data_IF_904096359649
#
_entry.id   IF_904096359649
#
_cell.length_a   1.000
_cell.length_b   1.000
_cell.length_c   1.000
_cell.angle_alpha   90.00
_cell.angle_beta   90.00
_cell.angle_gamma   90.00
#
_symmetry.space_group_name_H-M   'P 1'
#
loop_
_entity.id
_entity.type
_entity.pdbx_description
1 polymer ?
#
# COMPACT_ATOMS: atom_id res chain seq x y z
N UNK A 1 7.89 -12.55 14.05
CA UNK A 1 8.04 -11.46 13.77
C UNK A 1 8.15 -11.12 11.92
N UNK A 2 8.56 -11.50 11.21
CA UNK A 2 8.76 -11.15 9.80
C UNK A 2 7.42 -11.76 9.03
N UNK A 3 6.65 -12.82 9.20
CA UNK A 3 5.28 -13.52 9.00
C UNK A 3 4.64 -12.18 9.05
N UNK A 4 4.39 -11.71 9.81
CA UNK A 4 3.40 -10.24 10.79
C UNK A 4 3.58 -9.53 9.54
N UNK A 5 5.06 -8.76 9.74
CA UNK A 5 5.06 -7.32 8.50
C UNK A 5 4.68 -8.61 7.16
N UNK A 6 5.24 -9.15 6.79
CA UNK A 6 5.48 -9.70 5.66
C UNK A 6 3.47 -9.51 4.85
N UNK A 7 2.21 -10.34 5.70
CA UNK A 7 1.31 -10.59 5.92
C UNK A 7 0.73 -9.05 5.11
N UNK A 8 1.04 -7.93 6.59
CA UNK A 8 0.85 -6.22 6.42
C UNK A 8 1.51 -5.91 5.00
N UNK A 9 2.69 -5.59 4.62
CA UNK A 9 2.54 -5.73 3.10
C UNK A 9 1.99 -6.10 2.54
N UNK A 10 1.68 -6.94 2.48
CA UNK A 10 0.68 -7.82 1.52
C UNK A 10 -1.04 -7.32 0.94
N UNK A 11 -1.38 -6.96 2.60
CA UNK A 11 -2.64 -6.63 2.64
C UNK A 11 -2.74 -4.90 2.45
N UNK A 12 -1.62 -4.41 2.55
CA UNK A 12 -1.40 -3.58 2.12
C UNK A 12 -1.53 -2.92 0.80
N UNK A 13 -1.30 -3.97 -0.12
CA UNK A 13 -0.83 -3.68 -1.69
C UNK A 13 -2.22 -4.31 -2.63
N UNK A 14 -2.16 -4.93 -1.20
CA UNK A 14 -3.74 -5.71 -2.11
C UNK A 14 -4.94 -4.22 -1.78
N UNK A 15 -5.01 -3.87 -0.67
CA UNK A 15 -6.20 -2.65 -0.31
C UNK A 15 -5.58 -1.32 -1.45
N UNK A 16 -4.13 -1.25 -2.07
CA UNK A 16 -3.94 -0.62 -2.94
C UNK A 16 -4.12 -1.06 -4.22
N UNK A 17 -4.42 -2.08 -4.73
CA UNK A 17 -4.92 -2.85 -6.19
C UNK A 17 -6.14 -1.66 -6.70
N UNK A 18 -5.63 -1.02 -7.81
CA UNK A 18 -6.31 0.53 -8.57
C UNK A 18 -8.21 -0.37 -9.07
N UNK A 19 -8.77 0.00 -8.16
CA UNK A 19 -10.27 -0.04 -8.37
C UNK A 19 -10.96 -1.06 -7.20
N UNK A 20 -9.87 -1.09 -5.96
CA UNK A 20 -10.43 -1.82 -4.22
C UNK A 20 -10.57 -0.38 -4.04
N UNK A 21 -9.69 0.17 -3.67
CA UNK A 21 -10.51 1.85 -2.87
C UNK A 21 -9.89 3.16 -3.39
N UNK A 22 -9.00 3.18 -4.15
CA UNK A 22 -8.84 4.30 -4.83
C UNK A 22 -9.10 3.76 -6.05
N UNK A 23 -10.71 4.47 -6.89
CA UNK A 23 -10.36 4.41 -8.28
C UNK A 23 -10.51 6.02 -8.90
N UNK A 24 -9.50 5.99 -9.88
CA UNK A 24 -9.37 7.02 -10.40
C UNK A 24 -9.93 7.00 -11.49
N UNK A 25 -10.43 8.24 -12.52
CA UNK A 25 -11.74 8.36 -13.27
C UNK A 25 -11.28 7.21 -14.68
N UNK A 26 -11.78 6.25 -15.12
CA UNK A 26 -11.49 5.72 -15.94
C UNK A 26 -10.99 5.58 -17.49
N UNK A 27 -10.99 7.41 -17.20
CA UNK A 27 -9.86 8.12 -19.20
C UNK A 27 -8.96 8.44 -18.64
N UNK A 28 -7.89 7.84 -17.07
CA UNK A 28 -6.80 8.27 -16.53
C UNK A 28 -5.71 7.51 -17.24
N UNK A 29 -4.49 7.79 -17.61
CA UNK A 29 -3.58 6.90 -18.13
C UNK A 29 -3.31 5.88 -17.19
N UNK A 30 -3.38 4.68 -17.71
CA UNK A 30 -3.22 3.80 -16.74
C UNK A 30 -1.65 3.57 -16.03
N UNK A 31 -0.61 3.81 -16.05
CA UNK A 31 0.56 4.63 -16.05
C UNK A 31 0.76 5.88 -14.40
N UNK A 32 0.00 6.75 -15.00
CA UNK A 32 -0.59 7.60 -13.61
C UNK A 32 -1.50 7.06 -12.18
N UNK A 33 -2.14 6.04 -12.54
CA UNK A 33 -2.86 5.18 -11.72
C UNK A 33 -2.11 4.32 -10.87
N UNK A 34 -1.14 3.42 -11.40
CA UNK A 34 -0.24 2.62 -10.90
C UNK A 34 1.21 3.62 -10.15
N UNK A 35 0.97 4.91 -10.56
CA UNK A 35 2.24 5.80 -9.88
C UNK A 35 1.82 6.52 -8.61
N UNK A 36 0.42 6.80 -8.58
CA UNK A 36 -0.40 7.03 -7.25
C UNK A 36 -0.55 5.98 -6.58
N UNK A 37 -0.91 4.89 -6.89
CA UNK A 37 -0.24 3.92 -5.98
C UNK A 37 0.64 3.35 -5.48
N UNK A 38 1.92 3.33 -6.48
CA UNK A 38 3.00 2.74 -5.62
C UNK A 38 3.90 4.57 -4.65
N UNK A 39 3.30 5.63 -4.94
CA UNK A 39 3.83 6.55 -4.16
C UNK A 39 3.43 6.42 -2.71
N UNK A 40 1.88 6.04 -2.63
CA UNK A 40 1.05 6.28 -1.83
C UNK A 40 1.27 4.78 -0.78
N UNK A 41 1.24 3.45 -2.09
CA UNK A 41 2.07 2.28 -0.69
C UNK A 41 3.59 2.62 0.03
N UNK A 42 4.27 3.18 -0.88
CA UNK A 42 5.34 3.33 -0.13
C UNK A 42 5.45 4.65 1.07
N UNK A 43 4.66 5.36 0.49
CA UNK A 43 4.55 6.39 2.00
C UNK A 43 4.10 5.66 3.32
N UNK A 44 2.43 5.19 3.07
CA UNK A 44 1.98 4.30 4.00
C UNK A 44 3.09 3.59 4.68
N UNK A 45 3.36 2.38 3.92
CA UNK A 45 4.23 1.53 4.36
C UNK A 45 5.77 1.75 5.04
N UNK A 46 6.41 3.23 5.13
CA UNK A 46 7.60 3.80 4.85
C UNK A 46 6.83 4.70 6.76
N UNK A 47 6.43 4.98 7.24
CA UNK A 47 5.27 5.32 8.06
C UNK A 47 4.81 4.56 8.63
N UNK A 48 4.29 3.28 8.63
CA UNK A 48 3.65 2.84 9.26
C UNK A 48 4.38 1.69 9.60
N UNK A 49 5.70 1.13 8.88
CA UNK A 49 6.55 -0.15 9.38
C UNK A 49 6.88 0.04 10.55
N UNK A 50 7.67 1.03 10.66
CA UNK A 50 8.28 1.18 12.38
C UNK A 50 7.25 1.28 13.27
N UNK A 51 6.15 1.81 13.18
CA UNK A 51 5.00 1.10 14.31
C UNK A 51 4.20 0.13 14.47
N UNK A 52 4.64 -0.44 13.65
CA UNK A 52 4.27 -2.60 13.83
C UNK A 52 5.16 -2.75 13.89
N UNK A 53 6.48 -2.57 13.76
CA UNK A 53 7.38 -3.30 14.48
C UNK A 53 7.22 -2.88 15.55
N UNK A 54 7.51 -1.59 16.17
CA UNK A 54 7.18 -1.34 17.30
C UNK A 54 6.01 -2.05 18.77
N UNK A 55 4.96 -2.35 17.69
CA UNK A 55 4.03 -2.97 18.10
C UNK A 55 3.81 -4.51 18.07
N UNK A 56 4.25 -5.22 17.27
CA UNK A 56 4.76 -6.43 17.80
C UNK A 56 6.10 -7.11 18.49
N UNK A 57 6.55 -6.14 18.92
CA UNK A 57 7.74 -6.40 20.17
C UNK A 57 6.95 -6.03 21.40
#
# INVERSE_FOLDING_TARGET
MCWLMFLYSALLFFVLTPGILLTLPPKGKKMTVAAVHAVVFGLVWGLTHKMVAQWVR
#
